data_IF_234329408475
#
_entry.id   IF_234329408475
#
_cell.length_a   1.000
_cell.length_b   1.000
_cell.length_c   1.000
_cell.angle_alpha   90.00
_cell.angle_beta   90.00
_cell.angle_gamma   90.00
#
_symmetry.space_group_name_H-M   'P 1'
#
loop_
_entity.id
_entity.type
_entity.pdbx_description
1 polymer ?
#
# COMPACT_ATOMS: atom_id res chain seq x y z
N UNK A 1 7.69 37.20 24.61
CA UNK A 1 6.49 38.12 23.65
C UNK A 1 5.90 37.37 22.86
N UNK A 2 4.58 37.39 22.98
CA UNK A 2 3.57 36.90 22.41
C UNK A 2 3.78 35.84 21.20
N UNK A 3 3.32 34.61 22.36
CA UNK A 3 2.00 33.72 21.46
C UNK A 3 1.15 34.23 20.45
N UNK A 4 1.43 34.19 19.44
CA UNK A 4 0.34 34.25 18.14
C UNK A 4 -0.46 33.11 18.22
N UNK A 5 -1.85 32.77 19.02
CA UNK A 5 -3.03 32.70 19.31
C UNK A 5 -3.74 32.77 17.47
N UNK A 6 -3.98 31.80 16.57
CA UNK A 6 -4.34 31.68 15.68
C UNK A 6 -5.30 31.02 15.79
N UNK A 7 -6.55 31.66 16.32
CA UNK A 7 -7.94 31.09 16.68
C UNK A 7 -8.82 31.01 15.36
N UNK A 8 -8.43 30.29 14.63
CA UNK A 8 -9.58 29.91 13.18
C UNK A 8 -9.92 28.66 14.21
N UNK A 9 -11.56 28.73 14.50
CA UNK A 9 -12.58 27.66 14.82
C UNK A 9 -12.02 26.43 13.57
N UNK A 10 -11.59 25.77 13.53
CA UNK A 10 -11.14 24.65 12.90
C UNK A 10 -11.77 23.29 13.64
N UNK A 11 -13.38 22.98 13.22
CA UNK A 11 -13.91 22.18 13.39
C UNK A 11 -13.16 20.92 13.03
N UNK A 12 -12.51 19.84 13.76
CA UNK A 12 -11.78 19.21 13.13
C UNK A 12 -12.28 18.10 12.47
N UNK A 13 -11.83 17.52 11.32
CA UNK A 13 -12.54 16.80 9.83
C UNK A 13 -13.35 16.25 10.27
N UNK A 14 -12.60 14.98 11.45
CA UNK A 14 -13.26 13.62 11.89
C UNK A 14 -15.17 14.20 12.51
N UNK A 15 -15.11 15.24 13.07
CA UNK A 15 -16.69 15.78 13.26
C UNK A 15 -17.71 16.32 12.65
N UNK A 16 -17.45 16.67 11.30
CA UNK A 16 -18.28 16.85 9.85
C UNK A 16 -18.40 15.26 9.31
N UNK A 17 -17.28 14.55 9.27
CA UNK A 17 -17.25 13.25 8.70
C UNK A 17 -17.95 11.93 9.86
N UNK A 18 -18.42 12.12 10.51
CA UNK A 18 -18.92 11.06 11.85
C UNK A 18 -20.52 11.92 11.90
N UNK A 19 -20.33 13.48 11.86
CA UNK A 19 -21.81 13.67 11.55
C UNK A 19 -22.77 13.16 10.11
N UNK A 20 -22.18 13.19 9.41
CA UNK A 20 -22.31 12.44 7.72
C UNK A 20 -22.70 11.15 7.90
N UNK A 21 -22.43 10.34 8.71
CA UNK A 21 -22.23 8.68 8.92
C UNK A 21 -23.88 8.49 9.42
N UNK A 22 -24.44 7.65 8.32
CA UNK A 22 -25.31 7.11 8.68
C UNK A 22 -25.77 6.23 10.09
N UNK A 23 -26.79 5.45 10.25
CA UNK A 23 -26.85 4.98 11.64
C UNK A 23 -25.84 3.40 12.34
N UNK A 24 -25.98 2.73 10.52
CA UNK A 24 -25.06 1.57 10.63
C UNK A 24 -23.89 2.02 10.26
N UNK A 25 -23.65 2.76 9.65
CA UNK A 25 -22.10 3.66 9.54
C UNK A 25 -21.43 3.76 11.11
N UNK A 26 -22.13 4.35 11.91
CA UNK A 26 -22.05 4.48 13.17
C UNK A 26 -22.12 3.75 13.81
N UNK A 27 -22.92 2.59 14.07
CA UNK A 27 -22.50 1.74 14.67
C UNK A 27 -21.42 0.63 14.37
N UNK A 28 -20.54 0.68 13.22
CA UNK A 28 -19.29 0.02 12.47
C UNK A 28 -18.27 0.48 13.45
N UNK A 29 -18.66 2.02 12.98
CA UNK A 29 -17.48 3.30 14.27
C UNK A 29 -17.73 2.65 15.68
N UNK A 30 -18.63 2.44 16.26
CA UNK A 30 -18.58 2.16 18.00
C UNK A 30 -17.74 0.72 17.97
N UNK A 31 -18.20 0.16 16.71
CA UNK A 31 -17.61 -1.39 17.15
C UNK A 31 -15.93 -1.19 17.03
N UNK A 32 -15.05 -0.41 16.29
CA UNK A 32 -13.99 0.02 16.08
C UNK A 32 -13.29 1.08 16.81
N UNK A 33 -14.63 1.15 17.83
CA UNK A 33 -13.62 2.26 18.67
C UNK A 33 -12.32 2.86 19.34
N UNK A 34 -11.94 1.46 19.63
CA UNK A 34 -10.51 1.32 19.95
C UNK A 34 -9.30 1.48 19.17
N UNK A 35 -9.88 1.53 17.53
CA UNK A 35 -8.72 2.08 16.61
C UNK A 35 -8.65 3.40 16.15
N UNK A 36 -9.98 4.26 16.55
CA UNK A 36 -9.62 5.92 16.64
C UNK A 36 -9.09 6.38 17.57
N UNK A 37 -8.32 7.85 17.31
CA UNK A 37 -8.14 8.63 17.97
C UNK A 37 -9.11 9.18 19.10
N UNK A 38 -9.02 9.00 20.11
CA UNK A 38 -10.26 9.77 21.20
C UNK A 38 -10.92 10.28 21.43
N UNK A 39 -10.42 11.27 20.62
CA UNK A 39 -11.28 12.36 20.50
C UNK A 39 -12.69 12.07 19.23
N UNK A 40 -12.11 11.16 18.60
CA UNK A 40 -12.99 10.65 17.23
C UNK A 40 -13.99 9.74 18.07
N UNK A 41 -13.39 8.91 18.92
CA UNK A 41 -14.06 7.97 19.67
C UNK A 41 -15.10 8.63 20.15
N UNK A 42 -14.84 9.05 21.31
CA UNK A 42 -15.59 10.02 22.15
C UNK A 42 -16.60 11.12 21.64
N UNK A 43 -16.23 11.45 20.25
CA UNK A 43 -17.32 12.53 19.39
C UNK A 43 -18.64 10.93 18.93
N UNK A 44 -17.95 10.13 18.21
CA UNK A 44 -19.43 9.30 17.49
C UNK A 44 -20.20 8.39 18.78
N UNK A 45 -19.20 8.34 19.95
CA UNK A 45 -20.49 7.90 20.79
C UNK A 45 -21.72 8.72 21.56
N UNK A 46 -21.17 10.14 21.49
CA UNK A 46 -21.83 11.61 21.56
C UNK A 46 -22.90 11.36 20.89
N UNK A 47 -22.61 11.26 19.68
CA UNK A 47 -23.77 11.00 18.23
C UNK A 47 -24.55 9.74 18.28
N UNK A 48 -23.82 8.94 18.40
CA UNK A 48 -24.65 8.20 18.58
C UNK A 48 -25.89 7.82 20.04
N UNK A 49 -25.22 8.62 20.94
CA UNK A 49 -26.51 8.81 21.63
C UNK A 49 -27.57 9.80 21.55
N UNK A 50 -27.01 10.63 20.90
CA UNK A 50 -27.85 11.69 20.37
C UNK A 50 -29.09 11.11 19.75
N UNK A 51 -28.74 10.15 18.41
CA UNK A 51 -29.03 9.56 17.65
C UNK A 51 -30.27 8.50 18.22
N UNK A 52 -30.03 8.52 19.41
CA UNK A 52 -30.73 7.14 20.13
C UNK A 52 -30.29 5.63 19.56
N UNK A 53 -29.26 4.99 18.91
CA UNK A 53 -28.47 4.80 18.41
C UNK A 53 -28.02 3.40 19.50
N UNK A 54 -27.33 4.55 20.82
CA UNK A 54 -26.77 3.79 22.31
C UNK A 54 -27.78 4.66 23.07
N UNK A 55 -28.22 4.29 24.36
CA UNK A 55 -28.85 5.06 25.34
C UNK A 55 -27.56 5.39 26.27
N UNK A 56 -26.29 4.69 26.97
CA UNK A 56 -25.56 4.98 27.33
C UNK A 56 -24.43 4.65 26.54
N UNK A 57 -23.08 5.25 27.14
CA UNK A 57 -21.84 4.64 27.31
C UNK A 57 -21.74 3.02 27.63
N UNK A 58 -22.95 2.81 28.66
CA UNK A 58 -22.42 1.29 29.38
C UNK A 58 -23.00 0.62 27.80
N UNK A 59 -23.72 0.56 26.71
CA UNK A 59 -24.43 0.27 25.78
C UNK A 59 -23.47 -0.28 25.19
N UNK A 60 -22.15 0.32 25.16
CA UNK A 60 -20.83 -0.35 24.62
C UNK A 60 -19.96 -1.37 24.95
N UNK A 61 -20.73 -2.18 25.75
CA UNK A 61 -20.18 -3.34 26.81
C UNK A 61 -20.92 -4.65 26.36
N UNK A 62 -22.21 -4.23 25.39
CA UNK A 62 -22.96 -5.08 24.96
C UNK A 62 -22.34 -6.12 23.91
N UNK A 63 -23.11 -7.32 23.93
CA UNK A 63 -22.17 -8.39 22.59
C UNK A 63 -22.07 -7.50 21.49
N UNK A 64 -23.05 -6.87 21.03
CA UNK A 64 -23.34 -5.98 19.66
C UNK A 64 -22.32 -4.98 19.27
N UNK A 65 -21.66 -4.51 20.57
CA UNK A 65 -20.57 -3.60 20.83
C UNK A 65 -19.17 -4.13 20.87
N UNK A 66 -19.13 -5.52 21.06
CA UNK A 66 -18.19 -5.67 21.29
C UNK A 66 -16.56 -5.64 20.44
N UNK A 67 -15.47 -5.09 20.68
CA UNK A 67 -14.72 -5.00 19.80
C UNK A 67 -14.44 -6.38 19.47
N UNK A 68 -14.47 -6.49 17.83
CA UNK A 68 -13.91 -7.73 16.75
C UNK A 68 -12.69 -7.22 16.83
N UNK A 69 -12.02 -8.87 17.33
CA UNK A 69 -9.95 -8.61 16.93
C UNK A 69 -10.05 -8.20 15.65
N UNK A 70 -8.89 -7.38 15.54
CA UNK A 70 -8.34 -7.58 14.18
C UNK A 70 -7.95 -8.76 13.64
N UNK A 71 -8.35 -8.90 12.65
CA UNK A 71 -8.09 -10.34 12.15
C UNK A 71 -6.59 -9.92 11.16
N UNK A 72 -5.29 -10.25 11.95
CA UNK A 72 -4.45 -10.28 11.26
C UNK A 72 -4.30 -10.05 10.04
N UNK A 73 -4.14 -9.12 9.14
CA UNK A 73 -3.67 -9.02 7.85
C UNK A 73 -2.68 -8.76 7.02
N UNK A 74 -1.84 -9.32 6.17
CA UNK A 74 -0.84 -9.07 6.38
C UNK A 74 -0.87 -7.52 5.16
N UNK A 75 -1.92 -7.39 4.92
CA UNK A 75 -2.47 -6.43 3.78
C UNK A 75 -3.05 -5.53 4.24
N UNK A 76 -3.11 -4.19 4.94
CA UNK A 76 -4.21 -3.41 5.39
C UNK A 76 -5.62 -3.25 4.56
N UNK A 77 -6.54 -3.42 5.20
CA UNK A 77 -7.89 -2.79 4.29
C UNK A 77 -7.81 -1.71 4.55
N UNK A 78 -8.33 -1.59 2.92
CA UNK A 78 -8.11 0.08 2.77
C UNK A 78 -10.00 0.58 2.01
N UNK A 79 -10.94 1.32 3.18
CA UNK A 79 -12.23 1.35 3.14
C UNK A 79 -12.79 1.99 2.00
N UNK A 80 -11.45 2.84 1.77
CA UNK A 80 -12.12 3.75 0.42
C UNK A 80 -11.99 3.65 -0.83
N UNK A 81 -12.38 3.94 -2.34
CA UNK A 81 -12.11 3.17 -3.18
C UNK A 81 -11.07 4.41 -3.71
N UNK A 82 -11.46 5.63 -3.66
CA UNK A 82 -11.05 7.18 -3.60
C UNK A 82 -9.06 6.92 -3.24
N UNK A 83 -8.90 6.22 -1.69
CA UNK A 83 -7.77 5.88 -1.10
C UNK A 83 -7.05 4.65 -1.93
N UNK A 84 -7.92 3.80 -2.10
CA UNK A 84 -7.43 2.24 -2.89
C UNK A 84 -6.61 2.54 -4.05
N UNK A 85 -7.44 3.79 -4.62
CA UNK A 85 -6.98 4.05 -6.18
C UNK A 85 -5.61 4.93 -5.77
N UNK A 86 -5.45 6.02 -5.14
CA UNK A 86 -3.84 6.61 -4.38
C UNK A 86 -3.46 5.41 -4.19
N UNK A 87 -3.19 4.68 -3.66
CA UNK A 87 -2.25 4.23 -3.13
C UNK A 87 -1.58 3.24 -4.35
N UNK A 88 -2.71 2.62 -5.31
CA UNK A 88 -2.24 1.82 -6.48
C UNK A 88 -1.51 2.64 -7.50
N UNK A 89 -2.08 4.38 -7.61
CA UNK A 89 -1.34 4.71 -8.00
C UNK A 89 0.33 5.32 -7.61
N UNK A 90 0.35 5.15 -6.61
CA UNK A 90 1.71 5.90 -5.66
C UNK A 90 2.75 4.68 -5.72
N UNK A 91 2.31 3.23 -5.45
CA UNK A 91 3.18 2.11 -5.67
C UNK A 91 3.68 1.65 -7.13
N UNK A 92 2.56 1.97 -8.15
CA UNK A 92 2.79 1.50 -9.52
C UNK A 92 3.84 2.87 -9.91
N UNK A 93 3.70 4.01 -9.41
CA UNK A 93 4.92 4.94 -9.98
C UNK A 93 6.34 4.33 -9.57
N UNK A 94 6.60 3.90 -7.82
CA UNK A 94 7.54 3.49 -7.42
C UNK A 94 8.17 2.18 -8.61
N UNK A 95 6.92 1.29 -8.55
CA UNK A 95 7.44 0.45 -9.75
C UNK A 95 7.85 0.43 -10.90
N UNK A 96 7.69 1.83 -11.58
CA UNK A 96 7.95 2.17 -12.95
C UNK A 96 10.01 2.58 -13.01
N UNK A 97 9.57 3.68 -12.10
CA UNK A 97 10.76 4.63 -11.19
C UNK A 97 12.03 3.29 -11.52
N UNK A 98 11.83 2.13 -10.71
CA UNK A 98 12.76 1.13 -10.65
C UNK A 98 12.86 -0.01 -11.68
N UNK A 99 11.57 0.03 -12.79
CA UNK A 99 12.24 -0.65 -13.74
C UNK A 99 12.72 0.21 -15.00
N UNK A 100 12.72 1.67 -15.17
CA UNK A 100 13.63 2.77 -15.32
C UNK A 100 15.34 1.90 -15.07
N UNK A 101 15.98 1.90 -13.87
CA UNK A 101 16.87 1.36 -13.87
C UNK A 101 17.51 0.46 -14.36
N UNK A 102 17.36 -0.78 -14.68
CA UNK A 102 17.90 -1.10 -15.66
C UNK A 102 17.81 -1.16 -17.16
N UNK A 103 16.64 -0.50 -17.61
CA UNK A 103 16.92 0.13 -19.12
C UNK A 103 18.32 1.06 -19.39
N UNK A 104 18.18 2.19 -18.33
CA UNK A 104 19.60 2.54 -18.24
C UNK A 104 20.55 1.55 -18.17
N UNK A 105 20.93 1.11 -17.26
CA UNK A 105 22.27 -0.02 -17.16
C UNK A 105 21.85 -0.56 -18.65
N UNK A 106 21.00 -1.41 -19.18
CA UNK A 106 21.17 -1.92 -20.56
C UNK A 106 21.69 -1.08 -21.92
N UNK A 107 21.45 -0.30 -21.41
CA UNK A 107 21.83 1.21 -22.66
C UNK A 107 23.63 1.38 -22.17
N UNK A 108 23.61 1.19 -21.12
CA UNK A 108 25.05 1.40 -20.79
C UNK A 108 26.04 0.05 -21.05
N UNK A 109 25.59 -1.10 -20.85
CA UNK A 109 26.14 -2.21 -21.47
C UNK A 109 26.39 -2.81 -22.78
N UNK A 110 25.19 -1.94 -23.87
CA UNK A 110 25.56 -2.52 -24.74
C UNK A 110 26.31 -1.42 -25.83
N UNK A 111 26.41 -0.33 -25.20
CA UNK A 111 27.69 0.75 -25.51
C UNK A 111 29.50 0.30 -24.58
N UNK A 112 29.31 -0.59 -23.76
CA UNK A 112 30.94 -0.76 -23.16
C UNK A 112 30.78 -2.62 -24.47
N UNK A 113 30.12 -2.73 -24.90
CA UNK A 113 30.47 -3.71 -26.15
C UNK A 113 29.66 -5.09 -25.60
N UNK A 114 28.81 -5.15 -23.80
CA UNK A 114 28.45 -6.58 -23.41
C UNK A 114 27.21 -6.69 -24.20
N UNK A 115 27.36 -6.61 -25.65
CA UNK A 115 25.43 -5.89 -26.47
C UNK A 115 24.67 -7.12 -26.11
N UNK A 116 24.90 -8.83 -25.95
CA UNK A 116 24.14 -9.22 -25.99
C UNK A 116 23.31 -8.89 -24.40
N UNK A 117 24.09 -9.09 -23.08
CA UNK A 117 23.29 -8.85 -21.77
C UNK A 117 22.76 -7.57 -21.64
N UNK A 118 23.30 -6.83 -22.51
CA UNK A 118 22.58 -5.43 -21.87
C UNK A 118 21.56 -5.16 -23.32
N UNK A 119 21.22 -6.19 -24.05
CA UNK A 119 20.08 -6.13 -24.90
C UNK A 119 18.38 -6.94 -23.91
N UNK A 120 19.12 -7.46 -23.07
CA UNK A 120 18.02 -8.35 -21.97
C UNK A 120 17.80 -7.52 -20.73
N UNK A 121 19.02 -7.02 -20.58
CA UNK A 121 18.24 -5.89 -19.19
C UNK A 121 17.48 -4.87 -19.60
N UNK A 122 18.06 -4.18 -21.17
CA UNK A 122 16.88 -3.23 -21.65
C UNK A 122 15.47 -3.78 -21.91
N UNK A 123 15.29 -5.05 -22.56
CA UNK A 123 14.34 -5.67 -22.44
C UNK A 123 13.28 -5.79 -21.60
N UNK A 124 14.04 -6.32 -20.30
CA UNK A 124 13.51 -6.82 -18.76
C UNK A 124 12.89 -5.29 -18.46
N UNK A 125 13.74 -4.48 -18.56
CA UNK A 125 13.28 -2.97 -17.69
C UNK A 125 12.50 -2.49 -18.35
N UNK A 126 12.12 -2.49 -19.83
CA UNK A 126 11.54 -1.71 -20.72
C UNK A 126 9.90 -2.93 -20.26
N UNK A 127 10.01 -4.21 -20.21
CA UNK A 127 8.91 -4.98 -19.88
C UNK A 127 8.06 -4.42 -18.83
N UNK A 128 9.55 -4.52 -17.89
CA UNK A 128 9.06 -4.09 -16.40
C UNK A 128 8.32 -2.92 -16.34
N UNK A 129 8.59 -1.80 -16.78
CA UNK A 129 8.09 -0.74 -17.09
C UNK A 129 6.81 -0.20 -17.60
N UNK A 130 6.74 -1.21 -18.68
CA UNK A 130 5.23 -1.16 -19.11
C UNK A 130 4.04 -1.77 -18.47
N UNK A 131 4.67 -2.76 -18.20
CA UNK A 131 3.79 -3.73 -17.20
C UNK A 131 3.43 -2.93 -15.95
N UNK A 132 4.03 -1.91 -15.16
CA UNK A 132 3.50 -1.04 -14.06
C UNK A 132 3.17 -0.08 -14.15
N UNK A 133 3.39 0.39 -15.73
CA UNK A 133 2.66 1.63 -15.94
C UNK A 133 1.30 0.82 -16.32
N UNK A 134 0.77 0.09 -17.38
CA UNK A 134 -0.63 -0.64 -16.80
C UNK A 134 -1.28 -0.59 -15.90
N UNK A 135 -0.42 -1.40 -14.76
CA UNK A 135 -0.64 -1.46 -13.30
C UNK A 135 -1.28 -0.06 -13.29
N UNK A 136 -0.84 1.06 -13.27
CA UNK A 136 -1.67 2.09 -12.86
C UNK A 136 -2.78 2.38 -13.59
N UNK A 137 -2.74 2.52 -14.80
CA UNK A 137 -4.25 3.05 -15.52
C UNK A 137 -5.38 2.31 -15.55
N UNK A 138 -4.94 0.32 -15.36
CA UNK A 138 -5.88 -0.37 -15.76
C UNK A 138 -6.81 0.02 -14.21
N UNK A 139 -8.22 0.03 -14.30
CA UNK A 139 -8.92 -0.20 -12.69
C UNK A 139 -9.03 -1.63 -12.79
N UNK A 140 -9.21 -2.58 -13.45
CA UNK A 140 -9.14 -4.16 -13.25
C UNK A 140 -7.61 -4.65 -13.38
N UNK A 141 -6.34 -4.72 -12.83
CA UNK A 141 -4.95 -5.25 -13.43
C UNK A 141 -5.94 -6.61 -13.93
N UNK A 142 -5.68 -7.51 -14.47
CA UNK A 142 -5.66 -8.86 -14.72
C UNK A 142 -4.64 -9.74 -13.85
N UNK A 143 -5.19 -10.86 -13.14
CA UNK A 143 -4.32 -11.65 -12.98
C UNK A 143 -2.70 -11.74 -13.58
N UNK A 144 -3.32 -11.81 -14.45
CA UNK A 144 -1.97 -12.52 -15.40
C UNK A 144 -0.99 -11.32 -15.64
N UNK A 145 -1.42 -10.23 -15.53
CA UNK A 145 -0.34 -8.54 -15.23
C UNK A 145 0.77 -9.26 -13.74
N UNK A 146 0.01 -8.93 -13.01
CA UNK A 146 0.39 -9.09 -11.36
C UNK A 146 1.36 -9.91 -11.49
N UNK A 147 1.13 -11.40 -11.95
CA UNK A 147 2.24 -12.45 -11.90
C UNK A 147 2.86 -12.68 -12.82
N UNK A 148 2.48 -12.10 -14.17
CA UNK A 148 3.85 -11.90 -15.28
C UNK A 148 5.14 -11.15 -13.72
N UNK A 149 4.64 -9.93 -13.22
CA UNK A 149 5.51 -8.86 -12.48
C UNK A 149 6.26 -9.45 -11.67
N UNK A 150 5.51 -10.42 -10.98
CA UNK A 150 5.72 -11.55 -9.54
C UNK A 150 7.00 -12.35 -10.42
N UNK A 151 6.72 -12.87 -11.54
CA UNK A 151 8.03 -14.42 -12.37
C UNK A 151 9.35 -13.11 -12.74
N UNK A 152 8.66 -11.69 -13.29
CA UNK A 152 10.13 -10.82 -13.45
C UNK A 152 11.13 -10.65 -12.57
N UNK A 153 10.18 -10.20 -10.91
CA UNK A 153 10.85 -10.15 -10.14
C UNK A 153 11.45 -10.88 -9.52
N UNK A 154 11.06 -12.26 -9.37
CA UNK A 154 12.10 -13.66 -9.53
C UNK A 154 13.04 -13.68 -9.82
N UNK A 155 13.11 -13.37 -11.36
CA UNK A 155 14.08 -14.09 -12.41
C UNK A 155 15.20 -12.73 -11.84
N UNK A 156 14.50 -11.67 -11.66
CA UNK A 156 15.72 -10.25 -11.31
C UNK A 156 16.38 -10.91 -10.21
N UNK A 157 15.95 -11.83 -9.19
CA UNK A 157 16.67 -11.72 -7.87
C UNK A 157 17.64 -13.05 -7.81
N UNK A 158 16.77 -13.92 -9.15
CA UNK A 158 18.11 -14.69 -9.36
C UNK A 158 19.18 -14.16 -10.45
N UNK A 159 18.79 -13.85 -11.10
CA UNK A 159 20.28 -12.73 -11.66
C UNK A 159 20.86 -12.32 -11.55
N UNK A 160 20.51 -11.54 -9.81
CA UNK A 160 21.69 -10.81 -9.11
C UNK A 160 22.29 -11.66 -8.07
N UNK A 161 21.83 -12.45 -7.80
CA UNK A 161 22.12 -13.86 -6.95
C UNK A 161 23.14 -14.33 -7.34
N UNK A 162 22.97 -14.44 -9.15
CA UNK A 162 24.41 -15.30 -10.08
C UNK A 162 25.10 -14.57 -9.95
N UNK A 163 24.70 -13.49 -10.16
CA UNK A 163 25.87 -12.34 -10.38
C UNK A 163 26.65 -12.08 -9.33
N UNK A 164 26.45 -12.59 -8.28
CA UNK A 164 27.06 -11.86 -6.90
C UNK A 164 28.05 -13.47 -6.55
N UNK A 165 27.29 -14.76 -7.03
CA UNK A 165 27.97 -15.90 -7.48
C UNK A 165 28.91 -15.99 -8.11
N UNK A 166 29.29 -15.37 -8.72
CA UNK A 166 30.07 -15.31 -10.13
C UNK A 166 31.06 -14.36 -10.39
N UNK A 167 31.28 -13.42 -9.02
CA UNK A 167 32.13 -12.47 -8.82
C UNK A 167 32.81 -12.81 -7.69
N UNK A 168 32.38 -13.70 -6.61
CA UNK A 168 33.14 -14.42 -5.11
C UNK A 168 32.87 -13.07 -4.07
N UNK A 169 31.96 -12.11 -4.75
CA UNK A 169 31.84 -11.10 -3.37
C UNK A 169 30.70 -10.90 -2.71
N UNK A 170 30.12 -11.97 -2.12
CA UNK A 170 29.13 -12.52 -1.36
C UNK A 170 28.92 -12.18 -0.44
N UNK A 171 28.95 -11.13 0.14
CA UNK A 171 28.88 -10.57 1.76
C UNK A 171 27.51 -11.28 2.02
N UNK A 172 27.51 -12.04 3.37
CA UNK A 172 26.33 -12.30 3.81
C UNK A 172 24.79 -10.60 4.11
N UNK A 173 25.65 -9.47 3.93
CA UNK A 173 24.95 -8.18 4.10
C UNK A 173 24.43 -8.13 2.51
N UNK A 174 25.17 -8.09 1.56
CA UNK A 174 24.65 -8.26 0.10
C UNK A 174 23.41 -9.04 0.00
N UNK A 175 23.26 -10.41 0.09
CA UNK A 175 22.50 -11.21 0.39
C UNK A 175 21.22 -10.63 1.56
N UNK A 176 21.14 -10.19 2.29
CA UNK A 176 20.02 -9.60 3.59
C UNK A 176 19.54 -8.43 2.42
N UNK A 177 20.68 -7.33 2.17
CA UNK A 177 20.01 -5.90 1.75
C UNK A 177 19.05 -6.92 0.40
N UNK A 178 19.83 -7.82 -0.28
CA UNK A 178 19.13 -8.07 -1.91
C UNK A 178 17.21 -8.67 -1.07
N UNK A 179 17.38 -9.43 0.17
CA UNK A 179 16.67 -10.34 0.22
C UNK A 179 15.24 -9.42 0.77
N UNK A 180 15.86 -8.09 1.05
CA UNK A 180 14.95 -7.04 1.70
C UNK A 180 14.39 -6.59 0.94
N UNK A 181 15.06 -6.14 -0.18
CA UNK A 181 14.79 -5.22 -1.24
C UNK A 181 13.95 -6.13 -2.07
N UNK A 182 13.92 -7.46 -2.42
CA UNK A 182 13.10 -8.38 -3.29
C UNK A 182 11.82 -8.30 -2.72
N UNK A 183 11.99 -8.71 -0.92
CA UNK A 183 10.25 -8.58 -0.32
C UNK A 183 9.96 -7.39 -0.60
N UNK A 184 10.57 -6.26 -0.55
CA UNK A 184 9.56 -5.30 -0.67
C UNK A 184 8.72 -5.31 -1.98
N UNK A 185 9.61 -5.15 -2.87
CA UNK A 185 9.03 -5.27 -4.83
C UNK A 185 7.86 -6.53 -4.28
N UNK A 186 7.82 -7.45 -4.12
CA UNK A 186 7.21 -8.60 -4.09
C UNK A 186 6.08 -8.24 -2.99
N UNK A 187 6.17 -7.52 -1.85
CA UNK A 187 5.29 -7.05 -1.20
C UNK A 187 4.13 -5.99 -1.79
N UNK A 188 4.52 -4.98 -2.56
CA UNK A 188 3.95 -4.11 -3.33
C UNK A 188 3.54 -4.38 -4.42
N UNK A 189 3.92 -5.61 -5.50
CA UNK A 189 3.20 -6.39 -6.51
C UNK A 189 2.17 -6.98 -5.35
N UNK A 190 2.01 -7.20 -4.36
CA UNK A 190 1.26 -8.10 -3.76
C UNK A 190 -0.18 -7.84 -3.42
N UNK A 191 0.25 -6.37 -2.54
CA UNK A 191 -0.93 -5.38 -2.25
C UNK A 191 -1.59 -4.74 -3.59
N UNK A 192 -0.50 -4.15 -4.43
CA UNK A 192 -1.96 -3.89 -5.78
C UNK A 192 -2.70 -4.70 -6.27
N UNK A 193 -2.21 -6.15 -5.80
CA UNK A 193 -2.86 -7.69 -6.35
C UNK A 193 -4.09 -7.31 -5.41
N UNK A 194 -4.14 -7.25 -4.05
CA UNK A 194 -4.97 -7.78 -2.84
C UNK A 194 -6.17 -6.47 -3.33
N UNK A 195 -5.64 -5.07 -3.80
CA UNK A 195 -6.45 -3.99 -4.16
C UNK A 195 -7.87 -4.06 -5.01
N UNK A 196 -7.69 -5.47 -5.92
CA UNK A 196 -8.30 -5.30 -6.67
C UNK A 196 -9.60 -6.01 -6.64
N UNK A 197 -9.63 -6.66 -5.44
CA UNK A 197 -11.07 -7.42 -4.79
C UNK A 197 -11.75 -6.58 -4.00
N UNK A 198 -11.66 -5.11 -4.35
CA UNK A 198 -12.28 -3.78 -3.63
C UNK A 198 -13.74 -3.86 -4.99
N UNK A 199 -14.59 -4.57 -4.57
CA UNK A 199 -15.71 -4.61 -5.26
C UNK A 199 -17.30 -4.42 -4.63
#
# INVERSE_FOLDING_TARGET
MMEKSNGENHVPEFKTIIAGYSDDELRNVLKKRKLYQNEAADFAVQEAIRRGIIYSGQDLFAKEYKDEPEKFSIFPSIESEKTSTKFKRSISRSLIILGVLPVILGVINIWEGNSVEGIFIFIFGAAWSFTSFQLMHLVNPGLIRIYLMFAMAVLAAAYIIRNFAVSNSLTGIDILITAIGVGFVLYAIGFVGSLRNFK
#
